data_IF_298340989455
#
_entry.id   IF_298340989455
#
_cell.length_a   1.000
_cell.length_b   1.000
_cell.length_c   1.000
_cell.angle_alpha   90.00
_cell.angle_beta   90.00
_cell.angle_gamma   90.00
#
_symmetry.space_group_name_H-M   'P 1'
#
loop_
_entity.id
_entity.type
_entity.pdbx_description
1 polymer ?
#
# COMPACT_ATOMS: atom_id res chain seq x y z
N UNK A 1 2.02 4.62 30.54
CA UNK A 1 1.13 5.49 30.80
C UNK A 1 0.18 4.40 32.17
N UNK A 2 -0.48 4.81 32.92
CA UNK A 2 -0.69 3.86 34.34
C UNK A 2 -1.92 2.87 33.62
N UNK A 3 -1.87 1.91 33.81
CA UNK A 3 -3.37 0.63 33.66
C UNK A 3 -4.57 1.38 34.29
N UNK A 4 -4.68 1.90 35.59
CA UNK A 4 -5.80 2.64 35.79
C UNK A 4 -6.28 3.52 35.08
N UNK A 5 -5.60 3.99 34.04
CA UNK A 5 -6.53 5.21 32.94
C UNK A 5 -7.37 4.11 31.95
N UNK A 6 -6.45 3.39 31.44
CA UNK A 6 -6.74 2.38 30.75
C UNK A 6 -8.39 2.02 30.60
N UNK A 7 -8.43 1.33 32.31
CA UNK A 7 -9.54 1.38 32.46
C UNK A 7 -11.05 1.96 32.87
N UNK A 8 -10.52 3.28 33.28
CA UNK A 8 -11.32 3.58 33.52
C UNK A 8 -12.05 4.89 32.24
N UNK A 9 -11.37 4.52 30.95
CA UNK A 9 -11.71 5.20 29.55
C UNK A 9 -12.71 4.21 29.27
N UNK A 10 -12.69 3.10 29.24
CA UNK A 10 -13.72 1.82 28.70
C UNK A 10 -14.73 1.91 29.56
N UNK A 11 -14.78 2.68 30.92
CA UNK A 11 -16.45 2.43 31.46
C UNK A 11 -17.03 4.08 31.35
N UNK A 12 -16.06 4.79 30.94
CA UNK A 12 -16.76 5.80 30.73
C UNK A 12 -17.49 6.12 29.04
N UNK A 13 -17.61 5.24 28.22
CA UNK A 13 -18.10 5.18 27.37
C UNK A 13 -19.31 4.22 27.33
N UNK A 14 -19.09 3.57 27.97
CA UNK A 14 -20.55 2.32 27.84
C UNK A 14 -21.85 2.82 28.22
N UNK A 15 -22.63 3.62 27.82
CA UNK A 15 -24.20 3.91 27.97
C UNK A 15 -24.99 2.38 28.10
N UNK A 16 -24.61 1.25 27.76
CA UNK A 16 -25.48 0.42 27.66
C UNK A 16 -24.92 -0.66 28.99
N UNK A 17 -26.17 -1.35 29.62
CA UNK A 17 -26.68 -1.91 30.68
C UNK A 17 -25.76 -2.83 31.26
N UNK A 18 -25.45 -2.86 32.36
CA UNK A 18 -24.31 -3.80 33.22
C UNK A 18 -24.75 -5.11 32.75
N UNK A 19 -24.63 -6.03 32.32
CA UNK A 19 -24.46 -7.54 31.93
C UNK A 19 -23.05 -8.00 31.43
N UNK A 20 -21.77 -7.75 32.44
CA UNK A 20 -20.78 -9.33 32.24
C UNK A 20 -19.77 -8.17 32.09
N UNK A 21 -19.14 -7.19 33.06
CA UNK A 21 -17.87 -7.17 32.54
C UNK A 21 -17.05 -7.70 34.00
N UNK A 22 -16.55 -8.82 33.69
CA UNK A 22 -15.90 -9.37 34.30
C UNK A 22 -14.42 -9.59 33.20
N UNK A 23 -14.15 -8.08 34.28
CA UNK A 23 -12.63 -7.05 34.16
C UNK A 23 -11.96 -7.64 32.32
N UNK A 24 -11.88 -6.06 32.32
CA UNK A 24 -10.46 -5.71 31.12
C UNK A 24 -9.62 -6.47 31.29
N UNK A 25 -9.36 -6.65 32.44
CA UNK A 25 -8.10 -7.82 32.61
C UNK A 25 -7.85 -9.44 32.11
N UNK A 26 -9.41 -10.05 31.44
CA UNK A 26 -9.61 -10.72 30.83
C UNK A 26 -9.65 -10.43 29.16
N UNK A 27 -9.52 -9.76 28.73
CA UNK A 27 -9.78 -9.17 27.29
C UNK A 27 -7.88 -8.77 26.95
N UNK A 28 -7.04 -8.31 28.13
CA UNK A 28 -5.70 -8.70 28.05
C UNK A 28 -5.07 -10.09 27.79
N UNK A 29 -5.55 -10.80 28.70
CA UNK A 29 -5.36 -12.45 28.06
C UNK A 29 -5.95 -13.29 27.75
N UNK A 30 -6.80 -12.75 26.38
CA UNK A 30 -7.68 -13.24 25.29
C UNK A 30 -6.56 -12.92 23.95
N UNK A 31 -6.39 -13.36 23.66
CA UNK A 31 -5.60 -13.24 22.10
C UNK A 31 -6.22 -12.42 21.11
N UNK A 32 -5.86 -11.95 20.14
CA UNK A 32 -6.02 -11.12 18.91
C UNK A 32 -7.43 -11.23 18.27
N UNK A 33 -7.60 -12.97 18.58
CA UNK A 33 -9.00 -13.09 17.88
C UNK A 33 -10.50 -13.43 18.96
N UNK A 34 -10.33 -12.91 20.20
CA UNK A 34 -11.16 -12.46 20.86
C UNK A 34 -11.64 -10.91 20.89
N UNK A 35 -10.46 -10.28 20.80
CA UNK A 35 -10.24 -8.74 20.27
C UNK A 35 -11.11 -8.42 19.28
N UNK A 36 -10.69 -9.23 18.16
CA UNK A 36 -11.64 -9.06 16.65
C UNK A 36 -13.10 -9.32 16.92
N UNK A 37 -13.22 -10.34 17.45
CA UNK A 37 -14.73 -11.23 17.97
C UNK A 37 -15.39 -9.97 18.70
N UNK A 38 -15.10 -9.32 19.52
CA UNK A 38 -15.75 -8.45 20.46
C UNK A 38 -15.82 -6.53 19.68
N UNK A 39 -14.63 -6.71 18.87
CA UNK A 39 -15.07 -5.45 17.72
C UNK A 39 -16.19 -5.96 16.55
N UNK A 40 -16.88 -7.09 16.63
CA UNK A 40 -17.32 -7.36 15.16
C UNK A 40 -18.61 -7.99 15.54
N UNK A 41 -18.89 -7.80 17.07
CA UNK A 41 -20.04 -8.02 17.31
C UNK A 41 -21.43 -7.18 16.77
N UNK A 42 -22.79 -7.27 16.26
CA UNK A 42 -23.33 -7.16 15.67
C UNK A 42 -23.56 -6.20 14.07
N UNK A 43 -22.43 -6.18 13.61
CA UNK A 43 -22.55 -5.76 12.05
C UNK A 43 -21.55 -4.72 12.20
N UNK A 44 -21.15 -3.93 12.98
CA UNK A 44 -20.59 -2.47 13.03
C UNK A 44 -18.76 -2.48 13.89
N UNK A 45 -17.96 -1.87 12.85
CA UNK A 45 -16.68 -2.48 14.11
C UNK A 45 -16.39 -1.04 14.37
N UNK A 46 -16.30 -1.37 15.67
CA UNK A 46 -15.60 -0.10 16.54
C UNK A 46 -14.79 0.43 16.24
N UNK A 47 -14.65 1.11 15.72
CA UNK A 47 -13.50 2.16 14.99
C UNK A 47 -12.48 2.98 15.87
N UNK A 48 -13.31 3.42 16.72
CA UNK A 48 -12.63 4.40 17.87
C UNK A 48 -11.64 3.37 18.88
N UNK A 49 -12.21 2.19 19.16
CA UNK A 49 -11.94 1.39 20.06
C UNK A 49 -10.11 0.95 19.16
N UNK A 50 -10.56 0.20 18.08
CA UNK A 50 -9.73 -0.49 17.60
C UNK A 50 -8.62 0.67 17.15
N UNK A 51 -8.49 2.05 17.18
CA UNK A 51 -7.47 2.99 17.00
C UNK A 51 -6.55 2.60 18.87
N UNK A 52 -7.15 2.44 19.55
CA UNK A 52 -6.30 2.01 20.84
C UNK A 52 -4.97 0.75 20.96
N UNK A 53 -5.40 0.11 19.53
CA UNK A 53 -4.41 -1.06 19.36
C UNK A 53 -2.44 -0.09 18.49
N UNK A 54 -3.00 1.02 18.30
CA UNK A 54 -2.30 1.32 17.43
C UNK A 54 -1.10 2.69 18.55
N UNK A 55 0.25 2.56 18.78
CA UNK A 55 0.65 3.91 20.09
C UNK A 55 0.89 4.85 19.16
N UNK A 56 -0.30 5.60 18.61
CA UNK A 56 -0.20 6.82 18.38
C UNK A 56 -0.11 7.77 20.03
N UNK A 57 0.32 8.78 20.00
CA UNK A 57 0.55 9.52 21.18
C UNK A 57 -1.09 10.21 21.06
N UNK A 58 -1.26 10.28 22.40
CA UNK A 58 -2.75 11.02 22.45
C UNK A 58 -2.79 12.72 21.81
N UNK A 59 -3.65 13.28 21.46
CA UNK A 59 -3.61 14.29 20.39
C UNK A 59 -2.81 14.47 19.18
N UNK A 60 -2.13 13.54 18.60
CA UNK A 60 -1.37 13.24 17.49
C UNK A 60 -1.99 12.76 16.38
N UNK A 61 -3.26 12.99 15.78
CA UNK A 61 -3.85 12.89 14.29
C UNK A 61 -2.86 12.55 13.41
N UNK A 62 -2.96 11.30 12.69
CA UNK A 62 -2.08 10.92 12.07
C UNK A 62 -2.44 10.26 10.87
N UNK A 63 -2.59 11.65 9.65
CA UNK A 63 -3.17 11.69 8.26
C UNK A 63 -2.26 11.36 7.50
N UNK A 64 -1.28 10.22 7.54
CA UNK A 64 0.19 9.89 6.16
C UNK A 64 0.10 8.24 6.79
N UNK A 65 -1.10 7.73 6.59
CA UNK A 65 -0.92 5.78 6.15
C UNK A 65 -0.29 5.73 4.17
N UNK A 66 -0.58 6.32 3.17
CA UNK A 66 -0.12 6.50 2.60
C UNK A 66 1.39 7.19 2.11
N UNK A 67 2.03 7.62 3.39
CA UNK A 67 3.61 7.83 3.26
C UNK A 67 4.22 6.34 4.13
N UNK A 68 3.36 6.00 5.22
CA UNK A 68 3.59 4.97 5.82
C UNK A 68 2.56 4.38 6.92
N UNK A 69 1.89 3.26 7.26
CA UNK A 69 0.98 3.25 8.04
C UNK A 69 1.93 3.06 9.61
N UNK A 70 0.68 2.82 10.44
CA UNK A 70 1.24 2.76 12.13
C UNK A 70 0.57 0.76 11.62
N UNK A 71 1.70 0.48 12.62
CA UNK A 71 2.12 -0.88 13.01
C UNK A 71 1.41 -1.47 14.47
N UNK A 72 0.12 -2.32 14.39
CA UNK A 72 -0.06 -2.36 15.57
C UNK A 72 0.46 -2.90 16.48
N UNK A 73 0.55 -2.70 17.77
CA UNK A 73 1.30 -3.16 19.00
C UNK A 73 1.64 -4.37 19.01
N UNK A 74 -0.22 -5.16 18.78
CA UNK A 74 0.15 -6.53 19.03
C UNK A 74 1.27 -7.06 17.45
N UNK A 75 1.08 -6.53 16.42
CA UNK A 75 1.86 -6.94 15.48
C UNK A 75 3.53 -7.07 15.54
N UNK A 76 3.66 -5.64 16.03
CA UNK A 76 5.48 -5.67 16.79
C UNK A 76 5.18 -6.50 17.91
N UNK A 77 4.64 -6.59 18.88
CA UNK A 77 5.14 -7.72 19.67
C UNK A 77 5.36 -9.60 19.17
N UNK A 78 4.62 -9.64 18.20
CA UNK A 78 4.80 -10.97 17.60
C UNK A 78 6.10 -11.39 16.91
N UNK A 79 6.30 -9.99 15.92
CA UNK A 79 7.87 -9.52 15.56
C UNK A 79 8.44 -9.78 16.43
N UNK A 80 8.76 -9.17 17.45
CA UNK A 80 9.82 -9.52 18.59
C UNK A 80 9.93 -10.71 19.25
N UNK A 81 8.52 -11.65 19.62
CA UNK A 81 8.24 -13.02 19.86
C UNK A 81 9.12 -13.99 18.86
N UNK A 82 8.55 -14.03 17.76
CA UNK A 82 9.33 -15.31 16.85
C UNK A 82 10.72 -14.81 16.46
N UNK A 83 11.24 -12.95 16.31
CA UNK A 83 13.07 -13.56 16.52
C UNK A 83 13.64 -13.76 17.72
N UNK A 84 12.88 -13.36 18.93
CA UNK A 84 13.34 -14.16 20.08
C UNK A 84 13.69 -15.41 20.50
N UNK A 85 12.18 -15.97 19.66
CA UNK A 85 12.14 -17.69 19.86
C UNK A 85 12.96 -18.36 18.62
N UNK A 86 13.47 -17.68 17.57
CA UNK A 86 14.38 -18.40 16.50
C UNK A 86 15.61 -18.02 16.92
N UNK A 87 16.11 -17.27 17.44
CA UNK A 87 17.45 -17.05 18.46
C UNK A 87 17.87 -17.89 19.02
N UNK A 88 16.95 -18.63 19.92
CA UNK A 88 17.22 -20.22 20.64
C UNK A 88 17.73 -20.97 20.01
N UNK A 89 17.08 -21.58 18.15
CA UNK A 89 17.82 -22.79 17.53
C UNK A 89 17.98 -21.88 16.40
N UNK A 90 19.23 -20.54 15.91
CA UNK A 90 19.88 -20.41 14.81
C UNK A 90 19.20 -21.21 13.79
N UNK A 91 19.00 -21.35 12.64
CA UNK A 91 18.88 -21.73 11.40
C UNK A 91 19.12 -21.12 10.37
N UNK A 92 20.06 -21.85 9.35
CA UNK A 92 20.79 -20.91 7.91
C UNK A 92 18.88 -21.00 6.93
N UNK A 93 19.08 -19.69 6.77
CA UNK A 93 17.75 -19.88 5.53
C UNK A 93 16.49 -19.05 6.19
N UNK A 94 15.65 -19.81 5.59
CA UNK A 94 14.10 -19.19 5.98
C UNK A 94 13.19 -20.62 6.23
N UNK A 95 12.16 -20.63 6.86
CA UNK A 95 11.02 -21.62 6.87
C UNK A 95 10.46 -22.07 5.76
N UNK A 96 10.51 -22.74 4.95
CA UNK A 96 9.76 -22.99 3.61
C UNK A 96 8.13 -23.09 4.39
N UNK A 97 7.57 -23.79 4.70
CA UNK A 97 6.38 -23.89 5.56
C UNK A 97 6.04 -22.49 5.68
N UNK A 98 6.75 -21.66 6.80
CA UNK A 98 6.17 -20.06 7.13
C UNK A 98 6.19 -19.38 5.74
N UNK A 99 7.10 -19.44 4.95
CA UNK A 99 7.06 -18.79 3.42
C UNK A 99 5.59 -19.04 2.61
N UNK A 100 5.99 -19.94 2.42
CA UNK A 100 4.57 -20.23 1.69
C UNK A 100 3.23 -20.15 2.10
N UNK A 101 3.15 -19.91 3.69
CA UNK A 101 1.65 -19.27 4.57
C UNK A 101 1.99 -17.91 4.08
N UNK A 102 3.29 -17.31 4.21
CA UNK A 102 2.62 -15.77 3.91
C UNK A 102 2.55 -14.98 2.40
N UNK A 103 3.43 -15.86 1.54
CA UNK A 103 2.68 -16.23 0.04
C UNK A 103 1.09 -16.30 -0.35
N UNK A 104 0.88 -17.06 0.62
CA UNK A 104 -0.79 -17.55 0.26
C UNK A 104 -1.69 -16.11 1.06
N UNK A 105 -0.60 -16.22 2.17
CA UNK A 105 -2.03 -14.79 2.82
C UNK A 105 -1.48 -13.42 1.92
N UNK A 106 -1.15 -13.31 1.20
CA UNK A 106 -0.53 -12.40 0.65
C UNK A 106 -1.59 -12.35 -1.16
N UNK A 107 -1.58 -13.41 -1.67
CA UNK A 107 -1.82 -13.87 -2.51
C UNK A 107 -4.15 -13.72 -2.60
N UNK A 108 -4.34 -14.34 -1.24
CA UNK A 108 -5.83 -14.14 -0.88
C UNK A 108 -6.06 -12.81 -0.46
N UNK A 109 -5.42 -11.99 -0.25
CA UNK A 109 -5.30 -10.13 -0.24
C UNK A 109 -5.51 -9.34 -1.16
N UNK A 110 -4.39 -10.08 -2.33
CA UNK A 110 -4.69 -9.61 -3.71
C UNK A 110 -5.55 -10.51 -4.89
N UNK A 111 -6.46 -11.05 -4.68
CA UNK A 111 -7.27 -11.88 -5.35
C UNK A 111 -6.92 -12.92 -6.20
N UNK A 112 -5.76 -13.84 -5.78
CA UNK A 112 -5.37 -15.02 -6.59
C UNK A 112 -6.16 -15.97 -5.60
N UNK A 113 -6.76 -15.96 -4.62
CA UNK A 113 -6.95 -16.95 -3.49
C UNK A 113 -5.35 -17.59 -3.20
N UNK A 114 -5.39 -19.05 -2.80
CA UNK A 114 -3.99 -20.07 -2.61
C UNK A 114 -3.42 -19.62 -3.85
N UNK A 115 -3.40 -19.33 -4.40
CA UNK A 115 -2.25 -19.48 -5.77
C UNK A 115 -1.34 -18.19 -5.84
N UNK A 116 -0.06 -18.85 -4.60
CA UNK A 116 0.89 -17.88 -4.46
C UNK A 116 2.40 -18.24 -5.47
N UNK A 117 2.13 -18.67 -6.76
CA UNK A 117 3.12 -19.16 -7.87
C UNK A 117 3.71 -17.58 -8.56
N UNK A 118 2.88 -17.13 -8.55
CA UNK A 118 3.46 -15.81 -9.12
C UNK A 118 3.86 -14.89 -7.70
N UNK A 119 3.79 -15.42 -6.98
CA UNK A 119 4.32 -14.22 -5.74
C UNK A 119 5.69 -14.46 -4.86
N UNK A 120 6.67 -13.39 -5.43
CA UNK A 120 7.78 -13.24 -4.38
C UNK A 120 8.16 -12.37 -3.91
N UNK A 121 8.69 -12.74 -2.46
CA UNK A 121 8.85 -11.79 -0.98
C UNK A 121 9.85 -10.80 -1.42
N UNK A 122 9.54 -9.66 -1.40
CA UNK A 122 10.22 -8.27 -1.72
C UNK A 122 10.57 -7.44 -0.50
N UNK A 123 11.59 -6.77 -0.35
CA UNK A 123 12.05 -5.55 0.57
C UNK A 123 11.22 -4.61 0.70
N UNK A 124 10.01 -3.88 -0.62
CA UNK A 124 9.79 -3.31 -0.61
C UNK A 124 9.02 -2.66 -1.92
N UNK A 125 8.20 -2.31 -2.48
CA UNK A 125 7.91 -1.76 -3.86
C UNK A 125 9.04 -1.58 -4.56
N UNK A 126 9.48 -0.72 -4.60
CA UNK A 126 11.06 -0.36 -5.08
C UNK A 126 11.94 -1.49 -5.93
N UNK A 127 12.10 -2.67 -4.95
CA UNK A 127 12.62 -4.34 -5.18
C UNK A 127 11.99 -4.49 -6.29
N UNK A 128 10.64 -4.97 -6.26
CA UNK A 128 9.44 -5.25 -7.54
C UNK A 128 9.68 -4.65 -8.70
N UNK A 129 9.75 -2.77 -8.73
CA UNK A 129 9.90 -2.73 -9.61
C UNK A 129 11.10 -2.57 -10.55
N UNK A 130 12.16 -2.53 -10.08
CA UNK A 130 13.52 -3.19 -10.50
C UNK A 130 13.93 -4.25 -11.19
N UNK A 131 13.29 -5.17 -10.25
CA UNK A 131 13.37 -6.92 -10.99
C UNK A 131 12.07 -6.84 -12.39
N UNK A 132 11.13 -6.63 -12.52
CA UNK A 132 10.15 -5.96 -13.39
C UNK A 132 11.37 -5.48 -14.69
N UNK A 133 11.68 -3.86 -14.25
CA UNK A 133 12.45 -3.51 -15.17
C UNK A 133 13.97 -3.63 -15.37
N UNK A 134 14.57 -4.29 -14.86
CA UNK A 134 16.21 -4.70 -15.22
C UNK A 134 15.72 -6.43 -15.66
N UNK A 135 15.00 -7.23 -15.57
CA UNK A 135 14.50 -8.37 -15.65
C UNK A 135 13.93 -8.58 -17.33
N UNK A 136 13.36 -7.83 -17.75
CA UNK A 136 13.08 -7.63 -19.03
C UNK A 136 13.98 -6.90 -20.35
N UNK A 137 14.06 -8.34 -21.33
CA UNK A 137 15.12 -7.79 -22.46
C UNK A 137 14.57 -6.71 -23.65
N UNK A 138 14.46 -5.23 -22.35
CA UNK A 138 14.50 -4.52 -23.82
C UNK A 138 15.27 -4.28 -24.61
N UNK A 139 14.74 -3.72 -25.82
CA UNK A 139 15.74 -3.28 -26.89
C UNK A 139 15.66 -1.60 -27.00
N UNK A 140 17.45 -1.43 -27.48
CA UNK A 140 17.30 -0.06 -27.80
C UNK A 140 15.97 0.58 -28.83
N UNK A 141 15.89 1.64 -28.34
CA UNK A 141 14.52 2.58 -28.98
C UNK A 141 13.34 2.13 -28.50
N UNK A 142 12.60 0.62 -27.71
CA UNK A 142 11.72 0.28 -26.85
C UNK A 142 11.07 1.29 -26.05
N UNK A 143 10.04 1.06 -26.08
CA UNK A 143 9.21 2.76 -25.36
C UNK A 143 8.25 1.92 -24.15
N UNK A 144 8.67 2.81 -22.80
CA UNK A 144 8.20 2.57 -22.14
C UNK A 144 7.12 4.04 -21.67
N UNK A 145 5.55 3.60 -21.45
CA UNK A 145 4.65 4.59 -20.96
C UNK A 145 4.58 4.54 -19.26
N UNK A 146 4.82 5.77 -18.89
CA UNK A 146 4.24 6.48 -17.37
C UNK A 146 3.40 7.45 -16.95
N UNK A 147 2.86 7.47 -15.24
CA UNK A 147 2.54 8.88 -15.98
C UNK A 147 3.16 10.09 -14.86
N UNK A 148 3.01 11.36 -15.22
CA UNK A 148 3.86 12.17 -14.14
C UNK A 148 3.42 11.71 -12.56
N UNK A 149 2.32 11.70 -12.38
CA UNK A 149 2.34 11.19 -10.75
C UNK A 149 2.55 10.22 -10.03
N UNK A 150 4.02 9.51 -10.98
CA UNK A 150 4.23 8.08 -10.11
C UNK A 150 5.43 8.81 -8.95
N UNK A 151 5.65 7.82 -8.06
CA UNK A 151 6.47 8.11 -7.00
C UNK A 151 7.56 8.09 -7.79
N UNK A 152 9.01 8.56 -7.11
CA UNK A 152 10.41 8.67 -7.35
C UNK A 152 10.89 7.19 -7.67
N UNK A 153 10.23 6.22 -6.62
CA UNK A 153 10.60 4.84 -6.77
C UNK A 153 9.86 4.25 -8.12
N UNK A 154 9.38 4.72 -8.70
CA UNK A 154 9.72 4.47 -9.89
C UNK A 154 9.97 5.27 -11.32
N UNK A 155 9.80 6.22 -11.24
CA UNK A 155 10.56 7.43 -11.77
C UNK A 155 12.13 7.20 -11.72
N UNK A 156 13.08 7.00 -10.78
CA UNK A 156 13.93 6.74 -10.68
C UNK A 156 14.86 5.74 -11.60
N UNK A 157 14.26 4.37 -11.07
CA UNK A 157 14.77 3.68 -11.99
C UNK A 157 14.17 3.28 -13.42
N UNK A 158 13.21 3.81 -13.90
CA UNK A 158 13.02 4.05 -15.50
C UNK A 158 14.15 4.86 -15.89
N UNK A 159 14.06 6.02 -15.48
CA UNK A 159 15.27 6.74 -16.13
C UNK A 159 16.84 6.38 -16.01
N UNK A 160 17.33 5.53 -14.85
CA UNK A 160 18.49 4.92 -14.83
C UNK A 160 18.26 3.61 -16.12
N UNK A 161 17.23 2.99 -16.49
CA UNK A 161 17.16 2.00 -17.37
C UNK A 161 17.29 2.77 -18.84
N UNK A 162 16.49 3.52 -18.85
CA UNK A 162 16.38 4.59 -20.46
C UNK A 162 17.72 5.03 -20.38
N UNK A 163 18.58 5.26 -19.61
CA UNK A 163 19.65 6.11 -19.89
C UNK A 163 21.00 4.68 -20.39
N UNK A 164 21.02 3.84 -19.56
CA UNK A 164 21.47 2.34 -19.59
C UNK A 164 21.28 1.75 -20.92
N UNK A 165 19.76 1.44 -21.63
CA UNK A 165 19.33 0.47 -22.69
C UNK A 165 18.79 1.97 -23.96
N UNK A 166 19.26 2.52 -23.24
CA UNK A 166 18.68 4.17 -24.64
C UNK A 166 17.35 3.63 -25.07
N UNK A 167 16.51 3.56 -24.03
CA UNK A 167 14.76 3.46 -23.98
C UNK A 167 14.18 4.71 -23.99
N UNK A 168 12.94 5.00 -25.09
CA UNK A 168 12.07 6.22 -24.71
C UNK A 168 11.47 5.89 -23.72
N UNK A 169 11.36 6.77 -22.66
CA UNK A 169 10.16 7.09 -21.61
C UNK A 169 9.05 8.11 -22.23
N UNK A 170 7.59 7.96 -22.13
CA UNK A 170 6.89 8.94 -22.49
C UNK A 170 6.17 8.72 -21.28
N UNK A 171 5.05 9.67 -20.38
CA UNK A 171 4.69 10.27 -19.64
C UNK A 171 3.47 11.23 -20.19
N UNK A 172 2.08 10.75 -19.55
CA UNK A 172 1.22 11.43 -19.70
C UNK A 172 0.76 12.04 -18.31
N UNK A 173 0.02 13.13 -18.40
CA UNK A 173 -0.61 14.18 -16.97
C UNK A 173 -1.88 13.61 -17.36
N UNK A 174 -2.19 12.91 -15.72
CA UNK A 174 -3.35 11.97 -15.36
C UNK A 174 -4.60 13.15 -15.48
N UNK A 175 -5.71 12.64 -16.03
CA UNK A 175 -7.35 13.82 -16.08
C UNK A 175 -8.10 13.41 -14.63
N UNK A 176 -7.91 14.35 -13.84
CA UNK A 176 -8.32 14.29 -12.43
C UNK A 176 -9.85 14.88 -12.53
N UNK A 177 -10.67 15.71 -13.92
CA UNK A 177 -11.69 15.60 -14.00
C UNK A 177 -12.73 14.34 -14.27
N UNK A 178 -12.06 13.85 -15.31
CA UNK A 178 -13.02 12.69 -16.09
C UNK A 178 -12.07 11.73 -16.14
N UNK A 179 -12.02 10.78 -14.87
CA UNK A 179 -10.82 9.45 -15.01
C UNK A 179 -10.56 8.38 -16.37
N UNK A 180 -11.76 8.48 -17.03
CA UNK A 180 -11.94 7.34 -18.15
C UNK A 180 -10.76 8.07 -19.34
N UNK A 181 -10.75 9.65 -19.11
CA UNK A 181 -9.62 10.20 -20.57
C UNK A 181 -8.03 9.44 -20.36
N UNK A 182 -7.93 9.11 -19.36
CA UNK A 182 -6.38 8.81 -18.85
C UNK A 182 -6.47 7.03 -20.25
N UNK A 183 -7.39 6.47 -20.11
CA UNK A 183 -7.21 5.34 -21.42
C UNK A 183 -6.81 5.86 -22.17
N UNK A 184 -7.00 7.26 -22.79
CA UNK A 184 -6.95 7.77 -23.85
C UNK A 184 -5.73 8.31 -24.39
N UNK A 185 -5.46 9.24 -23.24
CA UNK A 185 -4.00 9.48 -22.77
C UNK A 185 -2.86 9.01 -22.77
N UNK A 186 -3.27 7.67 -22.77
CA UNK A 186 -1.78 6.78 -22.29
C UNK A 186 -2.04 5.77 -23.65
N UNK A 187 -2.78 5.39 -24.84
CA UNK A 187 -2.92 4.91 -25.98
C UNK A 187 -2.47 5.98 -27.02
N UNK A 188 -3.08 7.25 -26.66
CA UNK A 188 -2.21 8.33 -27.82
C UNK A 188 -0.95 8.77 -27.79
N UNK A 189 0.06 8.24 -27.45
CA UNK A 189 1.68 8.12 -26.82
C UNK A 189 1.82 6.45 -27.10
N UNK A 190 1.11 5.59 -27.69
CA UNK A 190 1.39 4.28 -27.49
C UNK A 190 1.43 4.40 -29.00
N UNK A 191 2.70 3.66 -29.12
CA UNK A 191 3.55 3.18 -31.00
C UNK A 191 3.82 1.78 -31.12
N UNK A 192 4.16 1.64 -32.21
CA UNK A 192 4.70 -0.16 -32.39
C UNK A 192 5.91 -0.45 -31.39
N UNK A 193 6.65 0.46 -30.97
CA UNK A 193 7.60 0.29 -29.86
C UNK A 193 6.81 0.15 -28.71
N UNK A 194 5.78 0.31 -28.29
CA UNK A 194 5.22 0.25 -26.79
C UNK A 194 5.89 -1.08 -26.49
N UNK A 195 6.66 -1.77 -25.17
CA UNK A 195 6.76 -2.70 -24.65
C UNK A 195 5.72 -3.23 -23.18
N UNK A 196 6.01 -1.71 -22.74
CA UNK A 196 5.49 -1.94 -21.26
C UNK A 196 4.88 -0.26 -20.74
N UNK A 197 2.84 -0.43 -19.96
CA UNK A 197 2.92 0.49 -19.62
C UNK A 197 3.05 0.22 -18.08
N UNK A 198 4.03 0.97 -17.19
CA UNK A 198 4.30 0.90 -15.72
C UNK A 198 3.84 2.09 -14.89
N UNK A 199 2.48 2.02 -14.25
CA UNK A 199 1.59 3.49 -13.61
C UNK A 199 1.46 2.65 -12.66
N UNK A 200 1.09 3.76 -11.49
CA UNK A 200 0.55 3.27 -9.96
C UNK A 200 -1.41 3.04 -10.31
N UNK A 201 -1.40 2.04 -9.64
CA UNK A 201 -3.04 1.86 -9.56
C UNK A 201 -3.75 2.62 -9.23
N UNK A 202 -3.09 3.42 -8.13
CA UNK A 202 -3.70 4.80 -7.20
C UNK A 202 -2.36 5.71 -7.33
N UNK A 203 -2.65 6.34 -7.56
CA UNK A 203 -1.02 7.59 -7.81
C UNK A 203 -1.37 8.21 -6.41
N UNK A 204 0.05 8.12 -6.10
CA UNK A 204 0.42 8.76 -4.50
C UNK A 204 0.33 10.62 -4.04
N UNK A 205 0.30 10.96 -5.50
CA UNK A 205 0.14 12.66 -5.17
C UNK A 205 -1.44 12.85 -4.91
N UNK A 206 -2.39 12.57 -5.30
CA UNK A 206 -3.65 12.97 -5.24
C UNK A 206 -4.67 11.49 -4.97
N UNK A 207 -4.38 10.71 -5.11
CA UNK A 207 -4.91 9.52 -4.53
C UNK A 207 -5.98 8.91 -5.87
N UNK A 208 -5.42 9.09 -7.25
CA UNK A 208 -6.51 8.47 -8.23
C UNK A 208 -6.29 7.66 -8.38
N UNK A 209 -7.68 6.62 -8.28
CA UNK A 209 -7.99 5.39 -8.44
C UNK A 209 -7.49 5.45 -10.54
N UNK A 210 -6.73 5.12 -11.22
CA UNK A 210 -6.60 4.72 -12.56
C UNK A 210 -7.62 3.39 -13.03
N UNK A 211 -7.94 3.74 -14.02
CA UNK A 211 -9.16 2.82 -14.68
C UNK A 211 -8.14 1.64 -15.45
N UNK A 212 -7.46 0.84 -14.68
CA UNK A 212 -6.46 -0.22 -15.03
C UNK A 212 -6.91 -1.32 -15.46
N UNK A 213 -8.32 -1.89 -15.27
CA UNK A 213 -9.06 -2.74 -16.37
C UNK A 213 -9.03 -2.22 -17.91
N UNK A 214 -9.33 -1.53 -18.02
CA UNK A 214 -9.98 -0.66 -20.05
C UNK A 214 -8.45 -0.62 -20.15
N UNK A 215 -7.27 0.00 -18.83
CA UNK A 215 -5.85 0.01 -19.93
C UNK A 215 -5.12 -1.26 -19.81
N UNK A 216 -5.74 -2.33 -19.00
CA UNK A 216 -4.65 -3.34 -19.53
C UNK A 216 -5.90 -4.13 -21.18
N UNK A 217 -6.88 -4.14 -20.56
CA UNK A 217 -7.96 -4.63 -21.70
C UNK A 217 -7.11 -4.24 -23.32
N UNK A 218 -7.08 -2.97 -23.33
CA UNK A 218 -6.77 -2.35 -24.80
C UNK A 218 -5.11 -2.13 -24.83
N UNK A 219 -4.07 -2.60 -23.79
CA UNK A 219 -2.82 -2.77 -23.79
C UNK A 219 -2.77 -4.41 -24.34
N UNK A 220 -3.28 -5.16 -23.53
CA UNK A 220 -3.17 -6.71 -24.50
C UNK A 220 -3.61 -6.78 -25.89
N UNK A 221 -4.86 -5.78 -26.36
CA UNK A 221 -5.46 -5.87 -27.38
C UNK A 221 -3.75 -5.86 -28.35
N UNK A 222 -3.30 -4.76 -27.91
CA UNK A 222 -1.51 -4.28 -28.35
C UNK A 222 -0.29 -5.32 -28.81
N UNK A 223 -0.24 -6.35 -27.50
CA UNK A 223 0.79 -7.02 -27.11
C UNK A 223 1.64 -5.62 -26.60
N UNK A 224 0.93 -4.96 -25.64
CA UNK A 224 1.54 -4.22 -24.54
C UNK A 224 1.81 -4.75 -23.27
N UNK A 225 2.65 -4.89 -22.59
CA UNK A 225 2.91 -5.98 -21.07
C UNK A 225 2.52 -4.13 -20.67
N UNK A 226 1.56 -4.51 -19.16
CA UNK A 226 1.17 -3.69 -18.27
C UNK A 226 1.47 -4.03 -16.70
N UNK A 227 2.52 -2.98 -16.06
CA UNK A 227 3.11 -3.58 -14.68
C UNK A 227 2.09 -1.99 -13.99
N UNK A 228 1.38 -2.77 -12.52
CA UNK A 228 1.06 -2.23 -11.36
C UNK A 228 1.81 -1.93 -10.15
N UNK A 229 2.08 -0.09 -10.30
CA UNK A 229 2.88 -0.17 -8.63
C UNK A 229 1.51 -0.24 -7.62
N UNK A 230 1.30 -0.76 -7.07
CA UNK A 230 0.31 -1.54 -5.76
C UNK A 230 0.74 -1.26 -4.66
N UNK A 231 2.05 0.45 -4.45
CA UNK A 231 2.15 0.32 -3.28
C UNK A 231 0.92 1.37 -1.83
N UNK A 232 -0.21 1.85 -2.99
CA UNK A 232 -1.04 3.21 -2.37
C UNK A 232 -2.44 2.09 -2.71
N UNK A 233 -2.78 0.98 -3.06
CA UNK A 233 -3.75 0.12 -3.36
C UNK A 233 -3.80 -1.19 -2.87
N UNK A 234 -2.26 -1.80 -2.24
CA UNK A 234 -2.59 -2.89 -1.23
C UNK A 234 -3.04 -2.74 -0.20
N UNK A 235 -5.08 -3.09 0.30
CA UNK A 235 -4.99 -2.79 1.68
C UNK A 235 -5.94 -1.05 1.49
N UNK A 236 -6.06 -0.61 0.37
CA UNK A 236 -6.81 0.42 0.44
C UNK A 236 -8.03 0.57 -0.40
N UNK A 237 -8.23 -0.43 -1.51
CA UNK A 237 -8.66 -1.04 -2.59
C UNK A 237 -8.90 -2.30 -2.59
N UNK A 238 -9.91 -3.05 -3.13
CA UNK A 238 -10.30 -4.46 -3.21
C UNK A 238 -9.74 -4.43 -4.70
N UNK A 239 -8.63 -5.59 -4.73
CA UNK A 239 -7.91 -5.81 -5.69
C UNK A 239 -7.73 -7.23 -6.01
N UNK A 240 -8.24 -7.66 -7.44
CA UNK A 240 -8.96 -8.40 -7.82
C UNK A 240 -7.45 -8.80 -9.24
N UNK A 241 -6.09 -9.49 -9.11
CA UNK A 241 -5.19 -9.45 -9.63
C UNK A 241 -5.52 -10.47 -10.51
N UNK A 242 -6.38 -11.51 -10.46
CA UNK A 242 -6.64 -12.37 -11.15
C UNK A 242 -7.70 -12.07 -12.76
N UNK A 243 -8.58 -11.02 -11.83
CA UNK A 243 -9.73 -11.30 -12.71
C UNK A 243 -9.38 -9.49 -13.48
N UNK A 244 -7.97 -8.56 -13.00
CA UNK A 244 -7.90 -7.52 -14.05
C UNK A 244 -6.93 -8.49 -14.72
N UNK A 245 -6.35 -9.85 -14.72
CA UNK A 245 -5.40 -10.35 -15.51
C UNK A 245 -3.88 -9.74 -15.99
N UNK A 246 -3.04 -9.20 -15.44
CA UNK A 246 -2.25 -8.18 -15.23
C UNK A 246 -1.03 -8.72 -15.12
N UNK A 247 -0.08 -7.77 -15.62
CA UNK A 247 1.64 -9.03 -16.29
C UNK A 247 1.82 -8.95 -15.01
N UNK A 248 1.82 -7.79 -14.26
CA UNK A 248 3.10 -7.79 -13.05
C UNK A 248 2.36 -6.50 -11.91
N UNK A 249 2.63 -6.69 -10.66
CA UNK A 249 2.11 -5.92 -9.63
C UNK A 249 3.42 -5.88 -8.37
N UNK A 250 3.31 -5.21 -7.92
CA UNK A 250 4.50 -4.75 -6.96
C UNK A 250 3.66 -4.26 -5.97
N UNK A 251 3.75 -4.27 -4.48
CA UNK A 251 3.70 -3.58 -3.28
C UNK A 251 4.52 -3.54 -1.92
N UNK A 252 4.52 -2.47 -1.20
CA UNK A 252 5.31 -2.62 0.03
C UNK A 252 3.88 -2.98 1.12
N UNK A 253 4.37 -3.62 2.13
CA UNK A 253 3.63 -3.85 3.40
C UNK A 253 3.48 -3.11 4.32
N UNK A 254 4.85 -1.68 4.43
CA UNK A 254 4.48 -0.89 5.41
C UNK A 254 3.41 0.40 5.03
N UNK A 255 2.36 0.00 3.99
CA UNK A 255 1.38 1.46 3.88
C UNK A 255 -0.17 0.94 4.78
N UNK A 256 -0.28 0.69 3.67
CA UNK A 256 -2.38 0.35 3.92
C UNK A 256 -2.11 -1.16 4.60
N UNK A 257 -1.66 -1.85 4.64
CA UNK A 257 -1.07 -3.02 5.15
C UNK A 257 -0.87 -3.03 6.15
N UNK A 258 -0.20 -2.05 6.52
CA UNK A 258 -0.13 -1.89 8.30
C UNK A 258 1.20 -2.72 8.92
N UNK A 259 2.07 -3.37 7.85
CA UNK A 259 3.39 -4.66 8.13
C UNK A 259 4.43 -3.78 8.61
N UNK A 260 5.36 -4.21 8.99
CA UNK A 260 6.73 -4.02 9.57
C UNK A 260 7.34 -3.54 8.20
N UNK A 261 8.18 -2.09 8.18
CA UNK A 261 8.79 -1.85 7.13
C UNK A 261 9.98 -2.54 6.74
N UNK A 262 10.53 -2.85 5.15
CA UNK A 262 11.34 -3.94 4.94
C UNK A 262 10.56 -4.74 4.28
N UNK A 263 9.25 -4.79 4.18
CA UNK A 263 7.99 -6.13 3.40
C UNK A 263 7.63 -5.48 2.42
N UNK A 264 7.28 -6.21 1.73
CA UNK A 264 6.94 -6.36 -0.38
C UNK A 264 6.47 -7.19 -0.68
N UNK A 265 5.93 -7.54 -1.85
CA UNK A 265 5.83 -8.41 -2.22
C UNK A 265 5.73 -8.25 -4.18
N UNK A 266 6.21 -8.91 -4.81
CA UNK A 266 6.01 -8.83 -6.56
C UNK A 266 5.07 -9.88 -6.79
N UNK A 267 4.39 -9.38 -7.84
CA UNK A 267 3.55 -10.36 -8.49
C UNK A 267 3.58 -10.53 -9.88
N UNK A 268 4.40 -12.03 -10.35
CA UNK A 268 4.54 -11.72 -11.28
C UNK A 268 3.44 -12.71 -12.75
N UNK A 269 2.33 -12.82 -13.33
CA UNK A 269 1.99 -13.31 -14.29
C UNK A 269 2.40 -15.02 -14.23
N UNK A 270 2.20 -16.18 -13.91
CA UNK A 270 2.88 -17.30 -13.89
C UNK A 270 3.49 -17.68 -15.13
N UNK A 271 2.40 -17.25 -16.65
CA UNK A 271 2.87 -17.39 -17.78
C UNK A 271 3.83 -16.45 -17.92
N UNK A 272 4.74 -15.25 -17.89
CA UNK A 272 5.76 -13.97 -17.63
C UNK A 272 6.68 -14.68 -17.31
N UNK A 273 6.82 -15.74 -16.12
CA UNK A 273 7.79 -15.97 -15.60
C UNK A 273 9.20 -16.08 -16.42
N UNK A 274 9.06 -16.34 -17.28
CA UNK A 274 10.33 -16.86 -18.28
C UNK A 274 10.71 -15.71 -18.87
N UNK A 275 9.75 -14.48 -19.26
CA UNK A 275 10.20 -13.60 -19.30
C UNK A 275 10.94 -12.09 -18.86
N UNK A 276 10.94 -12.22 -17.59
CA UNK A 276 11.31 -12.04 -16.71
C UNK A 276 12.84 -12.17 -15.60
N UNK A 277 13.93 -12.38 -16.41
CA UNK A 277 15.07 -12.28 -16.05
C UNK A 277 15.94 -12.26 -14.81
N UNK A 278 15.56 -13.02 -13.35
CA UNK A 278 16.44 -12.81 -12.54
C UNK A 278 17.34 -12.05 -12.80
N UNK A 279 17.61 -10.90 -12.32
CA UNK A 279 19.24 -10.19 -12.22
C UNK A 279 19.75 -10.00 -10.66
N UNK A 280 19.03 -9.76 -9.55
CA UNK A 280 20.04 -10.01 -8.38
C UNK A 280 19.90 -11.33 -7.86
N UNK A 281 20.20 -12.20 -8.15
CA UNK A 281 20.49 -13.63 -7.51
C UNK A 281 21.47 -14.15 -6.67
N UNK A 282 21.05 -15.48 -5.96
CA UNK A 282 21.92 -16.29 -5.02
C UNK A 282 21.37 -17.13 -4.82
N UNK A 283 22.00 -17.83 -3.69
CA UNK A 283 20.96 -18.74 -2.88
C UNK A 283 19.80 -18.73 -3.04
N UNK A 284 18.93 -19.95 -3.43
CA UNK A 284 17.33 -19.93 -3.08
C UNK A 284 16.54 -19.52 -4.34
N UNK A 285 17.57 -18.61 -5.26
CA UNK A 285 16.79 -18.15 -6.35
C UNK A 285 17.21 -18.88 -7.78
N UNK A 286 17.75 -20.69 -7.10
CA UNK A 286 18.03 -21.34 -8.25
C UNK A 286 17.30 -23.19 -7.81
N UNK A 287 17.00 -23.70 -9.23
CA UNK A 287 16.67 -25.10 -8.50
C UNK A 287 17.78 -25.60 -9.09
N UNK A 288 18.40 -25.55 -9.64
CA UNK A 288 19.91 -25.64 -9.69
C UNK A 288 21.29 -25.22 -10.53
N UNK A 289 22.60 -25.42 -10.03
CA UNK A 289 23.36 -25.13 -10.90
C UNK A 289 24.56 -25.68 -11.12
N UNK A 290 25.29 -25.47 -11.85
CA UNK A 290 27.11 -25.87 -12.08
C UNK A 290 27.87 -25.00 -12.32
N UNK A 291 28.75 -24.73 -11.50
CA UNK A 291 29.89 -23.53 -11.91
C UNK A 291 30.75 -24.17 -13.11
N UNK A 292 30.98 -25.47 -12.79
CA UNK A 292 31.67 -26.30 -14.07
C UNK A 292 31.34 -25.93 -15.43
N UNK A 293 30.31 -26.33 -15.38
CA UNK A 293 29.21 -25.68 -16.80
C UNK A 293 28.79 -24.47 -17.37
N UNK A 294 28.90 -23.32 -16.13
CA UNK A 294 28.73 -22.07 -16.32
C UNK A 294 26.98 -22.48 -16.46
N UNK A 295 25.93 -23.34 -15.88
CA UNK A 295 24.98 -23.47 -16.26
C UNK A 295 24.02 -23.25 -14.85
N UNK A 296 22.74 -22.56 -14.82
CA UNK A 296 21.87 -22.26 -14.10
C UNK A 296 20.43 -22.19 -13.91
N UNK A 297 19.84 -23.12 -13.33
CA UNK A 297 18.08 -23.44 -13.83
C UNK A 297 17.58 -22.43 -12.52
N UNK A 298 16.70 -21.82 -13.00
CA UNK A 298 16.38 -21.23 -11.97
C UNK A 298 14.94 -22.13 -11.20
N UNK A 299 14.44 -21.37 -9.95
CA UNK A 299 13.28 -21.91 -9.38
C UNK A 299 11.72 -22.10 -10.55
N UNK A 300 10.73 -22.64 -10.70
CA UNK A 300 10.20 -22.87 -11.32
C UNK A 300 8.54 -22.23 -10.96
N UNK A 301 8.56 -21.43 -10.33
CA UNK A 301 8.28 -19.92 -9.68
C UNK A 301 8.40 -18.64 -9.19
N UNK A 302 7.62 -17.75 -8.69
CA UNK A 302 8.59 -16.56 -8.42
C UNK A 302 9.82 -16.43 -7.89
N UNK A 303 9.87 -17.79 -6.82
CA UNK A 303 10.79 -17.88 -5.77
C UNK A 303 12.19 -17.51 -6.81
N UNK A 304 12.42 -17.31 -7.70
CA UNK A 304 13.62 -17.13 -8.26
C UNK A 304 13.84 -15.68 -8.02
N UNK A 305 12.99 -14.96 -7.79
CA UNK A 305 13.28 -13.40 -7.81
C UNK A 305 13.55 -13.07 -6.43
N UNK A 306 13.83 -14.30 -5.11
CA UNK A 306 14.09 -14.44 -3.83
C UNK A 306 15.15 -14.68 -3.75
N UNK A 307 16.29 -14.48 -2.60
CA UNK A 307 17.67 -14.73 -2.88
C UNK A 307 17.93 -14.58 -0.87
N UNK A 308 19.15 -14.93 -0.92
CA UNK A 308 19.59 -14.99 0.16
C UNK A 308 19.22 -15.30 1.70
N UNK A 309 19.54 -15.29 2.84
CA UNK A 309 18.72 -15.23 4.47
C UNK A 309 18.13 -14.03 4.58
N UNK A 310 16.87 -14.48 4.47
CA UNK A 310 15.65 -13.47 4.74
C UNK A 310 15.42 -12.73 5.95
N UNK A 311 15.07 -11.94 7.10
CA UNK A 311 14.33 -11.53 8.01
C UNK A 311 12.52 -11.86 8.18
N UNK A 312 12.67 -13.63 8.59
CA UNK A 312 11.48 -13.90 8.83
C UNK A 312 10.32 -13.33 9.65
N UNK A 313 10.92 -12.41 10.13
CA UNK A 313 10.45 -12.21 11.58
C UNK A 313 9.36 -10.97 11.05
N UNK A 314 10.12 -10.04 10.38
CA UNK A 314 9.40 -8.86 9.69
C UNK A 314 8.11 -9.30 8.86
N UNK A 315 8.42 -10.65 8.19
CA UNK A 315 7.37 -10.93 6.94
C UNK A 315 6.38 -11.86 8.25
N UNK A 316 6.72 -12.43 9.18
CA UNK A 316 5.39 -13.33 9.33
C UNK A 316 4.88 -12.02 10.24
N UNK A 317 5.04 -10.73 10.53
CA UNK A 317 4.75 -10.04 11.06
C UNK A 317 3.48 -9.04 10.03
N UNK A 318 3.99 -9.02 8.93
CA UNK A 318 3.03 -8.24 7.71
C UNK A 318 2.12 -9.68 6.96
N UNK A 319 2.22 -11.17 7.38
CA UNK A 319 1.13 -11.77 7.16
C UNK A 319 0.14 -11.45 8.68
N UNK A 320 0.72 -11.67 9.86
CA UNK A 320 0.16 -11.42 11.35
C UNK A 320 -1.16 -10.08 11.07
N UNK A 321 -0.19 -9.09 10.13
CA UNK A 321 -1.06 -7.80 9.69
C UNK A 321 -2.23 -7.65 8.99
N UNK A 322 -1.45 -8.41 7.94
CA UNK A 322 -3.17 -9.23 6.57
C UNK A 322 -3.85 -10.13 7.23
N UNK A 323 -3.50 -10.70 8.63
CA UNK A 323 -4.42 -11.93 8.93
C UNK A 323 -5.82 -10.92 10.11
N UNK A 324 -5.10 -9.49 10.62
CA UNK A 324 -6.02 -8.80 11.45
C UNK A 324 -6.64 -8.11 10.12
N UNK A 325 -6.37 -7.83 9.44
CA UNK A 325 -6.77 -6.42 8.32
C UNK A 325 -8.51 -7.25 7.82
N UNK A 326 -7.80 -8.46 7.32
CA UNK A 326 -9.06 -9.54 6.65
C UNK A 326 -10.12 -9.85 7.72
N UNK A 327 -9.80 -10.03 8.72
CA UNK A 327 -10.58 -10.36 10.07
C UNK A 327 -11.99 -9.05 9.95
N UNK A 328 -11.15 -7.98 9.77
CA UNK A 328 -12.01 -6.90 9.83
C UNK A 328 -12.99 -6.43 9.00
N UNK A 329 -12.91 -7.44 7.37
CA UNK A 329 -13.00 -7.51 6.22
C UNK A 329 -12.57 -6.27 5.49
N UNK A 330 -12.17 -6.64 4.36
CA UNK A 330 -11.66 -5.74 3.28
C UNK A 330 -13.01 -4.76 2.77
N UNK A 331 -14.03 -5.04 2.60
CA UNK A 331 -15.37 -4.30 2.47
C UNK A 331 -14.81 -3.06 3.33
N UNK A 332 -15.26 -3.65 4.36
CA UNK A 332 -15.25 -2.94 5.81
C UNK A 332 -14.30 -1.34 5.96
N UNK A 333 -13.36 -1.96 5.72
CA UNK A 333 -12.17 -1.28 5.72
C UNK A 333 -12.04 -0.02 4.82
N UNK A 334 -12.38 -0.50 2.95
CA UNK A 334 -12.80 0.17 2.17
C UNK A 334 -13.63 1.25 2.28
N UNK A 335 -14.81 0.60 2.76
CA UNK A 335 -16.31 1.83 3.24
C UNK A 335 -15.79 2.52 4.09
N UNK A 336 -15.03 2.41 5.47
CA UNK A 336 -14.81 3.16 6.19
C UNK A 336 -14.19 4.53 5.69
N UNK A 337 -12.89 4.21 5.18
CA UNK A 337 -11.74 4.79 4.81
C UNK A 337 -12.27 6.19 3.24
N UNK A 338 -13.42 5.18 2.73
CA UNK A 338 -13.72 6.17 1.68
C UNK A 338 -15.05 7.14 2.37
N UNK A 339 -15.57 6.89 3.22
CA UNK A 339 -16.51 7.99 3.95
C UNK A 339 -15.83 8.70 4.84
N UNK A 340 -14.61 8.68 5.41
CA UNK A 340 -13.91 9.30 5.82
C UNK A 340 -13.50 10.56 5.03
N UNK A 341 -12.92 10.24 3.62
CA UNK A 341 -12.31 10.97 2.92
C UNK A 341 -13.22 11.77 2.12
N UNK A 342 -14.48 11.70 1.43
CA UNK A 342 -15.44 12.13 1.27
C UNK A 342 -16.11 12.95 1.94
N UNK A 343 -16.35 13.01 3.44
CA UNK A 343 -16.54 14.12 4.75
C UNK A 343 -15.14 14.89 4.42
N UNK A 344 -13.64 14.57 4.30
CA UNK A 344 -13.14 15.25 4.33
C UNK A 344 -13.20 16.20 2.85
N UNK A 345 -13.30 14.98 1.64
CA UNK A 345 -12.89 15.96 0.66
C UNK A 345 -14.41 17.21 0.46
N UNK A 346 -15.86 16.98 0.89
CA UNK A 346 -17.08 17.64 0.55
C UNK A 346 -15.89 18.63 1.28
N UNK A 347 -16.02 18.27 3.19
CA UNK A 347 -15.89 20.01 3.62
C UNK A 347 -14.87 20.89 3.46
N UNK A 348 -13.45 20.24 2.46
CA UNK A 348 -12.91 21.25 1.91
C UNK A 348 -13.30 22.08 0.80
N UNK A 349 -14.29 21.98 0.25
CA UNK A 349 -15.41 22.54 -0.69
C UNK A 349 -15.80 23.72 0.01
N UNK A 350 -16.08 23.45 1.30
CA UNK A 350 -17.18 24.48 2.07
C UNK A 350 -16.00 25.71 2.28
N UNK A 351 -14.80 25.30 2.16
CA UNK A 351 -13.44 26.48 2.74
C UNK A 351 -13.75 27.36 1.92
N UNK A 352 -13.87 28.48 1.88
CA UNK A 352 -12.94 29.92 1.07
C UNK A 352 -11.35 29.93 1.10
N UNK A 353 -10.92 30.16 -0.35
CA UNK A 353 -9.75 29.87 -0.56
C UNK A 353 -8.74 28.44 -0.43
N UNK A 354 -9.76 27.49 -0.33
CA UNK A 354 -9.40 25.84 -0.05
C UNK A 354 -9.62 25.27 -1.42
N UNK A 355 -8.44 24.52 -2.10
CA UNK A 355 -9.02 23.66 -3.50
C UNK A 355 -8.39 22.36 -3.33
N UNK A 356 -9.32 21.19 -3.15
CA UNK A 356 -9.04 20.13 -3.13
C UNK A 356 -8.52 19.62 -4.67
N UNK A 357 -7.35 19.17 -4.90
CA UNK A 357 -6.90 18.81 -5.77
C UNK A 357 -6.95 17.06 -6.22
N UNK A 358 -8.08 16.21 -5.59
CA UNK A 358 -7.74 14.93 -5.34
C UNK A 358 -8.96 14.74 -6.86
N UNK A 359 -9.01 13.61 -7.57
CA UNK A 359 -10.28 13.44 -8.47
C UNK A 359 -11.63 14.12 -8.10
N UNK A 360 -12.45 14.67 -9.03
CA UNK A 360 -13.48 14.94 -8.73
C UNK A 360 -14.72 14.25 -8.69
N UNK A 361 -14.66 13.02 -9.65
CA UNK A 361 -15.11 12.02 -9.56
C UNK A 361 -15.60 11.04 -9.08
N UNK A 362 -16.51 10.75 -7.75
CA UNK A 362 -16.42 10.18 -6.93
C UNK A 362 -15.41 8.39 -6.85
N UNK A 363 -16.08 8.05 -8.10
CA UNK A 363 -15.31 6.26 -8.30
C UNK A 363 -13.79 5.97 -8.59
N UNK A 364 -13.46 7.45 -8.94
CA UNK A 364 -11.88 6.99 -8.75
C UNK A 364 -11.23 8.33 -8.01
N UNK A 365 -11.64 8.52 -6.93
CA UNK A 365 -11.48 9.04 -5.18
C UNK A 365 -11.04 8.02 -4.24
N UNK A 366 -10.10 8.30 -3.73
CA UNK A 366 -9.50 7.68 -2.64
C UNK A 366 -9.54 8.22 -1.61
N UNK A 367 -9.26 7.25 -0.43
CA UNK A 367 -8.49 7.47 0.83
C UNK A 367 -7.75 8.51 1.00
N UNK A 368 -7.30 9.07 0.22
CA UNK A 368 -5.80 10.02 -0.38
C UNK A 368 -6.19 11.02 -0.70
N UNK A 369 -6.09 12.36 -0.23
CA UNK A 369 -7.18 13.43 -0.33
C UNK A 369 -5.71 14.50 -0.48
N UNK A 370 -5.53 15.06 -1.61
CA UNK A 370 -4.69 16.51 -1.27
C UNK A 370 -5.50 17.81 -1.70
N UNK A 371 -4.90 18.74 -1.29
CA UNK A 371 -5.54 19.94 -1.39
C UNK A 371 -4.36 21.06 -1.20
N UNK A 372 -4.80 22.61 -1.70
CA UNK A 372 -3.90 23.41 -1.14
C UNK A 372 -4.88 24.93 -0.57
N UNK A 373 -4.60 25.71 -0.22
CA UNK A 373 -4.79 27.01 0.38
C UNK A 373 -4.02 28.27 -0.59
N UNK A 374 -5.03 29.22 -1.02
CA UNK A 374 -4.75 30.28 -1.79
C UNK A 374 -3.68 31.34 -1.06
N UNK A 375 -2.55 31.70 -1.82
CA UNK A 375 -1.55 33.01 -0.92
C UNK A 375 -0.83 32.02 0.18
N UNK A 376 -1.14 30.91 0.58
CA UNK A 376 -0.22 29.81 1.58
C UNK A 376 0.97 28.58 0.71
N UNK A 377 2.21 28.85 0.65
CA UNK A 377 3.04 27.96 0.55
C UNK A 377 2.56 26.45 1.35
N UNK A 378 2.53 25.15 0.38
CA UNK A 378 2.25 24.22 1.14
C UNK A 378 3.17 23.76 2.27
N UNK A 379 4.33 23.86 2.36
CA UNK A 379 5.41 23.47 3.30
C UNK A 379 5.01 24.07 4.31
N UNK A 380 4.57 25.50 4.12
CA UNK A 380 3.79 26.52 5.68
C UNK A 380 2.77 25.09 6.16
N UNK A 381 1.98 25.27 5.17
CA UNK A 381 0.62 25.00 5.18
C UNK A 381 0.65 23.33 6.49
N UNK A 382 1.47 22.20 5.80
CA UNK A 382 1.68 21.26 6.22
C UNK A 382 2.60 21.37 7.62
N UNK A 383 3.40 22.30 8.39
CA UNK A 383 4.17 22.53 9.21
C UNK A 383 3.31 23.25 10.26
N UNK A 384 2.06 24.22 9.40
CA UNK A 384 1.27 24.93 10.89
C UNK A 384 0.31 23.85 11.20
N UNK A 385 -0.26 22.88 9.98
CA UNK A 385 -1.09 21.46 10.61
C UNK A 385 -0.28 20.67 11.61
N UNK A 386 1.06 20.93 11.25
CA UNK A 386 1.86 20.17 12.54
C UNK A 386 1.84 20.53 13.77
N UNK A 387 1.50 21.68 13.62
CA UNK A 387 2.11 22.29 14.96
C UNK A 387 0.41 22.21 15.95
N UNK A 388 -0.57 21.89 15.04
CA UNK A 388 -1.77 21.87 15.59
C UNK A 388 -1.91 20.35 15.55
N UNK A 389 -1.00 19.17 15.73
CA UNK A 389 -0.88 18.24 15.95
C UNK A 389 -1.28 16.70 14.57
N UNK A 390 -1.71 17.63 13.73
CA UNK A 390 -2.03 16.65 12.07
C UNK A 390 -0.98 16.27 11.84
N UNK A 391 -0.61 15.24 11.31
CA UNK A 391 0.85 14.62 10.43
C UNK A 391 0.12 14.51 9.00
N UNK A 392 0.56 15.43 8.24
CA UNK A 392 -0.03 15.48 6.84
C UNK A 392 1.60 14.89 5.77
N UNK A 393 1.56 14.98 4.64
CA UNK A 393 2.68 15.11 4.04
C UNK A 393 2.61 16.06 2.80
N UNK A 394 3.49 16.87 2.56
CA UNK A 394 3.67 17.57 1.42
C UNK A 394 4.11 17.26 0.29
N UNK A 395 3.00 17.42 -0.88
CA UNK A 395 3.35 16.93 -2.16
C UNK A 395 3.95 17.63 -3.05
N UNK A 396 4.86 17.20 -3.95
CA UNK A 396 6.01 18.58 -4.30
C UNK A 396 5.83 17.28 -6.18
N UNK A 397 5.72 16.23 -6.16
CA UNK A 397 5.85 15.52 -7.29
C UNK A 397 4.97 16.24 -8.27
N UNK A 398 5.02 15.72 -9.91
CA UNK A 398 4.37 16.84 -10.60
C UNK A 398 4.00 18.32 -10.75
N UNK A 399 4.59 18.95 -9.82
CA UNK A 399 4.94 20.22 -9.48
C UNK A 399 2.92 20.80 -9.19
N UNK A 400 2.82 20.18 -8.06
CA UNK A 400 1.82 19.67 -7.91
C UNK A 400 1.47 20.96 -6.30
N UNK A 401 2.39 20.81 -5.63
CA UNK A 401 2.50 21.34 -4.47
C UNK A 401 1.51 21.81 -3.27
N UNK A 402 1.08 20.71 -2.93
CA UNK A 402 -0.25 20.01 -2.22
C UNK A 402 0.26 19.71 -0.71
N UNK A 403 -0.69 19.41 -0.29
CA UNK A 403 -0.71 19.16 1.48
C UNK A 403 -1.27 17.61 1.05
N UNK A 404 -0.91 16.63 1.42
CA UNK A 404 -1.65 15.28 1.08
C UNK A 404 -2.54 14.79 2.44
N UNK A 405 -3.60 14.47 2.92
CA UNK A 405 -3.95 14.09 4.06
C UNK A 405 -4.70 12.50 3.61
N UNK A 406 -4.00 11.61 4.04
CA UNK A 406 -4.82 9.42 3.99
C UNK A 406 -5.27 9.15 5.17
N UNK A 407 -6.53 8.66 4.90
CA UNK A 407 -7.13 7.70 6.22
C UNK A 407 -7.07 6.72 6.46
N UNK A 408 -7.48 5.71 7.41
CA UNK A 408 -7.23 4.41 7.21
C UNK A 408 -7.83 3.76 8.74
N UNK A 409 -8.25 2.99 8.86
CA UNK A 409 -8.69 2.41 9.91
C UNK A 409 -8.44 2.66 11.48
N UNK A 410 -7.24 3.71 11.65
CA UNK A 410 -7.79 4.75 12.47
C UNK A 410 -7.79 5.82 13.22
N UNK A 411 -8.58 6.44 12.16
CA UNK A 411 -8.62 7.92 11.70
C UNK A 411 -10.28 7.15 12.28
N UNK A 412 -10.86 8.33 12.79
CA UNK A 412 -12.94 9.08 12.58
C UNK A 412 -12.92 10.45 11.83
N UNK A 413 -14.28 10.12 12.19
CA UNK A 413 -14.95 11.41 11.98
C UNK A 413 -14.79 12.50 12.31
N UNK A 414 -14.47 12.60 14.09
CA UNK A 414 -14.23 13.49 14.76
C UNK A 414 -12.82 14.42 14.37
N UNK A 415 -11.90 13.28 14.25
CA UNK A 415 -10.35 13.89 13.80
C UNK A 415 -10.45 14.71 12.22
N UNK A 416 -11.49 14.13 11.21
CA UNK A 416 -11.86 14.90 9.77
C UNK A 416 -12.30 16.39 10.36
N UNK A 417 -13.22 16.54 11.17
CA UNK A 417 -13.69 17.71 11.57
C UNK A 417 -13.00 19.11 12.36
N UNK A 418 -11.78 18.23 13.07
CA UNK A 418 -11.31 19.00 13.63
C UNK A 418 -10.06 19.52 12.65
N UNK A 419 -9.70 18.60 12.00
CA UNK A 419 -8.84 19.29 10.78
C UNK A 419 -9.09 20.28 9.67
N UNK A 420 -10.70 19.93 9.29
CA UNK A 420 -11.31 20.93 8.59
C UNK A 420 -11.38 21.99 9.24
N UNK A 421 -11.81 22.47 10.66
CA UNK A 421 -11.74 23.45 11.30
C UNK A 421 -10.02 24.16 11.46
N UNK A 422 -9.56 22.90 11.85
CA UNK A 422 -7.86 23.79 11.38
C UNK A 422 -7.66 24.73 10.27
N UNK A 423 -7.98 24.08 9.12
CA UNK A 423 -7.71 24.26 7.23
C UNK A 423 -8.62 25.84 7.54
N UNK A 424 -9.61 25.98 8.05
CA UNK A 424 -10.60 27.11 7.80
C UNK A 424 -9.72 28.22 8.62
N UNK A 425 -9.33 28.11 9.70
CA UNK A 425 -9.00 29.13 10.66
C UNK A 425 -7.31 29.58 9.96
N UNK A 426 -6.59 28.44 9.28
CA UNK A 426 -5.34 29.05 8.59
C UNK A 426 -5.82 29.64 7.39
N UNK A 427 -6.66 29.60 6.51
CA UNK A 427 -7.29 30.20 5.23
C UNK A 427 -7.91 31.93 5.49
N UNK A 428 -8.65 32.05 6.79
CA UNK A 428 -8.45 33.79 7.23
C UNK A 428 -6.98 34.01 6.99
#
# INVERSE_FOLDING_TARGET
>A
MDRSFFLKSIAALSGVGILGLKTAEGFVKAGPNHFIQALTSDQDIAWDILRSNFSLPAGYRYFNTAGCGAVPEFVRQYVMKYWNDTEVHPAPGHNDAVWVNIKKSIARAVGLGDNYRGIALTNSTTAGINIILNGIDFKNGDQIITSTHEHPALHAPLINLAQRKSLIIQSFEPDLEIGLNNVKRIFDLAGPRTRLIFISLITCTCGQLLPVREIIEEAHKRNILVALDGAQSTGNSIIELLDLDVDFYTSGGQKWLLGPKRTGFLYVKPSLLDLVRPTTVGAYSEASYSIKDLSITWAHDATRYEYATQNDSLFVGLEKSISFLSKLGWDNIVNHDKLLAEQFYDGLKGIQGVKAISPNEYKYRTPIISFSVDGMCYKNLANELGRRGFRVRMVHEAGLEAVRASFHVYNNESEIDAMLEAIADISQ
#
